data_IF_425286816880
#
_entry.id   IF_425286816880
#
_cell.length_a   1.000
_cell.length_b   1.000
_cell.length_c   1.000
_cell.angle_alpha   90.00
_cell.angle_beta   90.00
_cell.angle_gamma   90.00
#
_symmetry.space_group_name_H-M   'P 1'
#
loop_
_entity.id
_entity.type
_entity.pdbx_description
1 polymer ?
#
# COMPACT_ATOMS: atom_id res chain seq x y z
N UNK A 1 -20.04 17.42 -2.43
CA UNK A 1 -19.05 18.12 -1.80
C UNK A 1 -19.38 18.04 -0.45
N UNK A 2 -18.62 17.02 0.24
CA UNK A 2 -18.60 17.15 1.35
C UNK A 2 -17.33 17.95 2.22
N UNK A 3 -17.36 19.17 2.51
CA UNK A 3 -16.78 19.85 3.17
C UNK A 3 -16.40 19.50 4.30
N UNK A 4 -15.62 18.52 4.70
CA UNK A 4 -14.91 18.06 6.28
C UNK A 4 -14.40 19.52 6.61
N UNK A 5 -14.71 20.56 6.82
CA UNK A 5 -14.49 21.35 7.67
C UNK A 5 -14.20 21.00 9.42
N UNK A 6 -13.01 20.49 9.18
CA UNK A 6 -12.97 20.05 10.87
C UNK A 6 -12.06 21.41 11.54
N UNK A 7 -12.55 22.02 12.06
CA UNK A 7 -11.41 23.17 12.70
C UNK A 7 -10.98 22.78 14.37
N UNK A 8 -10.93 21.50 14.95
CA UNK A 8 -10.40 21.09 15.77
C UNK A 8 -9.27 20.39 15.49
N UNK A 9 -8.11 21.35 15.63
CA UNK A 9 -6.49 20.60 15.52
C UNK A 9 -6.70 19.06 16.31
N UNK A 10 -6.95 17.99 15.22
CA UNK A 10 -6.47 16.61 16.08
C UNK A 10 -5.19 16.90 16.52
N UNK A 11 -5.30 16.94 17.88
CA UNK A 11 -3.82 16.69 18.82
C UNK A 11 -3.48 15.49 18.17
N UNK A 12 -3.39 14.86 17.53
CA UNK A 12 -2.47 13.35 17.21
C UNK A 12 -2.65 13.35 16.15
N UNK A 13 -2.69 14.41 15.03
CA UNK A 13 -2.18 14.42 13.96
C UNK A 13 -0.75 14.91 13.75
N UNK A 14 -0.05 13.81 12.49
CA UNK A 14 1.10 13.94 12.66
C UNK A 14 1.95 15.34 12.36
N UNK A 15 1.90 15.87 12.37
CA UNK A 15 2.38 17.66 12.25
C UNK A 15 1.83 18.21 13.49
N UNK A 16 1.33 18.15 14.28
CA UNK A 16 1.17 18.64 15.58
C UNK A 16 1.96 17.54 16.89
N UNK A 17 1.64 16.36 16.65
CA UNK A 17 2.74 15.13 16.89
C UNK A 17 4.32 15.12 16.85
N UNK A 18 4.73 16.13 15.20
CA UNK A 18 6.53 16.34 15.38
C UNK A 18 7.12 17.21 16.54
N UNK A 19 5.80 18.27 17.08
CA UNK A 19 6.65 19.39 18.06
C UNK A 19 6.28 18.81 19.15
N UNK A 20 5.29 18.06 19.67
CA UNK A 20 4.80 17.74 20.79
C UNK A 20 5.90 16.88 21.01
N UNK A 21 6.28 15.68 20.25
CA UNK A 21 7.47 14.45 20.42
C UNK A 21 8.78 15.12 20.62
N UNK A 22 9.27 16.61 19.74
CA UNK A 22 9.88 17.73 19.49
C UNK A 22 10.53 17.82 21.13
N UNK A 23 9.34 18.37 22.06
CA UNK A 23 9.16 19.13 23.58
C UNK A 23 9.51 18.39 24.37
N UNK A 24 8.59 16.61 23.84
CA UNK A 24 9.24 15.74 24.99
C UNK A 24 10.42 14.97 24.98
N UNK A 25 11.23 15.43 23.68
CA UNK A 25 12.57 14.50 23.80
C UNK A 25 13.74 15.43 24.20
N UNK A 26 13.44 16.73 24.31
CA UNK A 26 14.21 18.04 25.35
C UNK A 26 14.74 17.70 26.84
N UNK A 27 13.93 16.39 27.19
CA UNK A 27 14.14 15.98 28.66
C UNK A 27 14.31 14.29 28.41
N UNK A 28 15.63 13.76 28.14
CA UNK A 28 15.84 12.82 27.63
C UNK A 28 16.32 12.12 28.93
N UNK A 29 16.38 12.75 30.08
CA UNK A 29 16.94 11.85 31.88
C UNK A 29 16.02 10.74 32.08
N UNK A 30 15.18 10.72 31.38
CA UNK A 30 14.14 9.74 32.10
C UNK A 30 14.48 8.36 31.55
N UNK A 31 14.69 7.46 32.45
CA UNK A 31 14.57 6.38 32.88
C UNK A 31 14.76 5.34 31.35
N UNK A 32 13.61 5.80 30.66
CA UNK A 32 12.79 4.79 29.89
C UNK A 32 13.17 5.73 28.60
N UNK A 33 13.69 6.94 28.29
CA UNK A 33 14.75 7.46 27.09
C UNK A 33 16.45 7.17 27.07
N UNK A 34 16.58 6.40 27.98
CA UNK A 34 18.12 6.45 27.89
C UNK A 34 18.90 5.52 26.71
N UNK A 35 18.07 4.61 26.03
CA UNK A 35 18.21 3.95 24.67
C UNK A 35 18.33 4.99 23.77
N UNK A 36 17.73 6.16 23.94
CA UNK A 36 17.99 7.44 22.88
C UNK A 36 18.82 8.42 23.22
N UNK A 37 19.42 8.63 24.39
CA UNK A 37 20.33 9.18 24.57
C UNK A 37 21.48 9.75 23.86
N UNK A 38 22.41 8.24 23.42
CA UNK A 38 23.10 8.15 22.90
C UNK A 38 23.15 8.73 21.83
N UNK A 39 22.33 8.41 20.75
CA UNK A 39 22.00 8.84 19.31
C UNK A 39 21.31 10.61 19.34
N UNK A 40 20.60 11.06 20.26
CA UNK A 40 20.18 12.40 20.72
C UNK A 40 21.46 12.89 20.94
N UNK A 41 22.25 12.57 21.42
CA UNK A 41 23.35 13.86 22.11
C UNK A 41 24.68 13.69 20.72
N UNK A 42 25.26 14.71 20.87
CA UNK A 42 26.53 15.08 20.43
C UNK A 42 26.30 16.35 19.18
N UNK A 43 26.81 16.65 18.14
CA UNK A 43 26.82 17.60 17.02
C UNK A 43 25.26 18.11 16.34
N UNK A 44 24.78 18.87 16.14
CA UNK A 44 23.73 19.00 15.94
C UNK A 44 22.37 17.58 16.26
N UNK A 45 22.65 17.97 17.78
CA UNK A 45 21.53 16.81 18.69
C UNK A 45 19.94 17.49 18.26
N UNK A 46 20.06 19.45 18.23
CA UNK A 46 18.79 19.75 17.77
C UNK A 46 18.05 19.27 16.61
N UNK A 47 18.97 19.45 15.22
CA UNK A 47 18.13 18.98 14.10
C UNK A 47 18.13 17.37 13.80
N UNK A 48 18.83 16.57 15.07
CA UNK A 48 18.66 14.78 14.64
C UNK A 48 17.09 14.77 15.44
N UNK A 49 17.12 15.77 16.57
CA UNK A 49 15.77 15.27 17.59
C UNK A 49 15.36 15.60 16.70
N UNK A 50 14.42 16.85 16.44
CA UNK A 50 13.37 17.50 14.94
C UNK A 50 13.33 15.95 14.00
N UNK A 51 14.23 15.92 13.56
CA UNK A 51 14.44 14.95 12.56
C UNK A 51 13.61 12.88 13.23
N UNK A 52 14.25 13.15 14.63
CA UNK A 52 13.63 11.84 14.93
C UNK A 52 12.26 11.68 15.56
N UNK A 53 12.27 13.14 15.99
CA UNK A 53 10.42 13.55 16.42
C UNK A 53 9.32 13.35 14.94
N UNK A 54 9.66 13.76 14.08
CA UNK A 54 9.41 13.61 12.90
C UNK A 54 8.59 12.18 12.55
N UNK A 55 9.84 11.44 12.33
CA UNK A 55 10.39 9.93 12.03
C UNK A 55 9.00 9.63 13.14
N UNK A 56 9.10 9.44 13.77
CA UNK A 56 8.34 8.77 15.43
C UNK A 56 6.61 9.27 15.36
N UNK A 57 6.83 10.80 14.73
CA UNK A 57 5.58 11.19 14.70
C UNK A 57 4.11 10.20 13.62
N UNK A 58 5.45 9.97 12.40
CA UNK A 58 4.87 9.46 11.22
C UNK A 58 4.75 7.56 12.26
N UNK A 59 5.84 7.45 13.08
CA UNK A 59 5.09 5.76 12.86
C UNK A 59 3.95 5.72 14.06
N UNK A 60 3.78 6.67 14.99
CA UNK A 60 2.35 7.32 15.74
C UNK A 60 1.23 6.92 14.70
N UNK A 61 1.36 8.21 14.03
CA UNK A 61 0.01 7.93 13.12
C UNK A 61 -0.58 6.85 12.52
N UNK A 62 0.35 6.28 11.72
CA UNK A 62 0.47 4.83 11.65
C UNK A 62 -0.02 4.00 12.11
N UNK A 63 0.71 3.44 13.62
CA UNK A 63 -0.17 2.77 14.40
C UNK A 63 -1.52 3.01 14.86
N UNK A 64 -2.02 4.14 14.90
CA UNK A 64 -3.70 4.46 14.88
C UNK A 64 -4.36 3.93 14.48
N UNK A 65 -3.96 3.53 12.71
CA UNK A 65 -4.67 2.74 11.89
C UNK A 65 -4.31 1.25 11.49
N UNK A 66 -2.95 1.06 11.46
CA UNK A 66 -2.50 -0.35 11.17
C UNK A 66 -2.09 -1.29 12.44
N UNK A 67 -1.88 -0.89 13.51
CA UNK A 67 -1.98 -1.76 14.79
C UNK A 67 -2.50 -1.13 16.05
N UNK A 68 -4.40 -0.88 16.10
CA UNK A 68 -4.72 -0.53 17.02
C UNK A 68 -4.99 -1.07 18.15
N UNK A 69 -4.51 -2.61 18.35
CA UNK A 69 -3.94 -3.20 19.52
C UNK A 69 -2.88 -2.79 20.25
N UNK A 70 -2.06 -2.46 19.47
CA UNK A 70 -0.65 -1.65 20.50
C UNK A 70 -0.90 -0.46 21.08
N UNK A 71 -1.62 0.16 20.02
CA UNK A 71 -1.92 1.10 20.90
C UNK A 71 -3.17 1.20 22.02
N UNK A 72 -4.25 0.40 21.67
CA UNK A 72 -4.91 -0.12 22.81
C UNK A 72 -4.34 -0.44 24.41
N UNK A 73 -3.57 -1.16 24.28
CA UNK A 73 -2.53 -1.90 24.91
C UNK A 73 -2.03 -0.87 25.97
N UNK A 74 -1.12 0.17 25.17
CA UNK A 74 -0.16 0.99 25.76
C UNK A 74 -1.25 2.05 26.44
N UNK A 75 -2.76 2.58 26.17
CA UNK A 75 -3.41 3.66 26.65
C UNK A 75 -4.00 2.69 28.00
N UNK A 76 -3.89 1.69 28.28
CA UNK A 76 -4.36 0.44 28.84
C UNK A 76 -2.73 0.48 29.60
N UNK A 77 -2.03 1.21 29.53
CA UNK A 77 -0.61 0.44 30.20
C UNK A 77 0.02 -0.47 30.19
N UNK A 78 -0.10 -1.47 29.56
CA UNK A 78 0.51 -2.85 28.93
C UNK A 78 0.70 -2.44 27.75
N UNK A 79 1.97 -3.36 27.98
CA UNK A 79 3.43 -3.71 26.93
C UNK A 79 2.36 -4.81 26.19
N UNK A 80 2.77 -4.83 24.64
CA UNK A 80 2.17 -5.35 23.30
C UNK A 80 2.85 -6.45 23.02
N UNK A 81 3.95 -5.89 23.15
CA UNK A 81 5.41 -7.22 22.69
C UNK A 81 6.90 -7.21 23.48
N UNK A 82 7.69 -7.79 23.54
CA UNK A 82 8.75 -8.23 24.55
C UNK A 82 9.78 -7.43 23.89
N UNK A 83 9.78 -6.23 22.58
CA UNK A 83 10.81 -5.55 22.26
C UNK A 83 11.39 -4.53 23.45
N UNK A 84 12.47 -4.69 23.16
CA UNK A 84 13.32 -3.88 23.84
C UNK A 84 12.44 -1.98 22.97
N UNK A 85 12.15 -1.65 22.09
CA UNK A 85 12.44 -0.48 21.50
C UNK A 85 10.28 -0.21 21.90
N UNK A 86 9.93 -1.04 22.02
CA UNK A 86 8.64 -0.78 22.85
C UNK A 86 8.49 -0.20 24.11
N UNK A 87 9.39 -0.02 24.84
CA UNK A 87 9.16 0.26 25.84
C UNK A 87 9.52 1.63 26.16
N UNK A 88 10.69 2.82 25.24
CA UNK A 88 10.45 4.15 25.16
C UNK A 88 9.12 4.79 24.49
N UNK A 89 8.88 3.68 23.29
CA UNK A 89 7.51 4.27 22.06
C UNK A 89 6.27 4.44 23.34
N UNK A 90 6.18 3.28 24.17
CA UNK A 90 4.64 3.46 24.81
C UNK A 90 4.99 4.28 26.01
N UNK A 91 6.16 5.03 26.29
CA UNK A 91 6.52 6.12 27.42
C UNK A 91 6.61 7.40 26.62
N UNK A 92 6.76 7.54 25.80
CA UNK A 92 6.52 8.80 25.12
C UNK A 92 5.02 9.07 24.33
N UNK A 93 4.90 7.34 24.00
CA UNK A 93 2.81 7.78 23.75
C UNK A 93 2.06 8.04 24.96
N UNK A 94 2.12 7.82 26.34
CA UNK A 94 1.63 7.66 27.19
C UNK A 94 1.88 9.25 28.24
N UNK A 95 3.06 10.10 27.51
CA UNK A 95 3.12 10.80 27.92
C UNK A 95 1.91 12.30 26.82
N UNK A 96 2.15 11.96 25.81
CA UNK A 96 1.67 12.48 24.25
C UNK A 96 -0.40 12.06 25.07
N UNK A 97 -0.53 11.57 25.69
CA UNK A 97 -2.00 11.14 25.85
C UNK A 97 -2.09 12.18 27.61
N UNK A 98 -1.39 11.90 28.58
CA UNK A 98 -1.16 12.77 29.33
C UNK A 98 -1.16 14.35 29.17
N UNK A 99 -0.61 14.70 28.04
CA UNK A 99 -0.52 16.30 27.70
C UNK A 99 -1.87 16.35 26.64
N UNK A 100 -2.92 15.52 26.55
CA UNK A 100 -3.67 15.66 25.30
C UNK A 100 -4.96 15.98 25.85
N UNK A 101 -6.06 16.55 25.38
CA UNK A 101 -7.35 15.78 25.91
C UNK A 101 -8.45 15.47 24.93
N UNK A 102 -7.41 15.58 23.79
CA UNK A 102 -8.13 14.82 22.32
C UNK A 102 -8.15 13.46 22.28
N UNK A 103 -9.07 12.56 21.65
CA UNK A 103 -9.31 10.96 20.74
C UNK A 103 -8.69 11.19 20.35
N UNK A 104 -7.42 9.96 20.02
CA UNK A 104 -6.60 9.63 18.61
C UNK A 104 -7.46 9.02 17.78
N UNK A 105 -7.09 8.68 16.13
CA UNK A 105 -7.93 8.19 15.03
C UNK A 105 -8.46 6.39 15.77
N UNK A 106 -7.43 6.08 16.17
CA UNK A 106 -8.19 4.83 16.76
C UNK A 106 -9.48 4.37 17.46
N UNK A 107 -9.08 5.47 18.33
CA UNK A 107 -10.08 5.43 19.85
C UNK A 107 -11.73 6.17 18.75
N UNK A 108 -11.52 6.58 17.88
CA UNK A 108 -12.68 7.59 16.83
C UNK A 108 -12.96 6.06 15.98
N UNK A 109 -12.37 5.68 15.60
CA UNK A 109 -12.60 4.25 14.39
C UNK A 109 -13.06 3.19 15.44
N UNK A 110 -12.34 2.96 16.66
CA UNK A 110 -12.77 1.98 17.61
C UNK A 110 -14.67 2.34 18.14
N UNK A 111 -14.79 3.45 18.80
CA UNK A 111 -15.93 3.71 18.91
C UNK A 111 -16.80 3.99 17.66
N UNK A 112 -16.64 4.21 16.76
CA UNK A 112 -17.44 3.78 15.23
C UNK A 112 -18.20 2.79 14.90
N UNK A 113 -16.98 1.98 14.74
CA UNK A 113 -17.26 0.08 14.75
C UNK A 113 -18.17 -0.21 16.00
N UNK A 114 -17.88 0.46 16.78
CA UNK A 114 -19.20 0.02 18.17
C UNK A 114 -20.24 0.45 18.46
N UNK A 115 -20.38 1.58 17.62
CA UNK A 115 -21.74 2.17 17.45
C UNK A 115 -22.65 1.75 16.35
N UNK A 116 -21.97 1.26 15.55
CA UNK A 116 -22.15 1.22 14.08
C UNK A 116 -23.04 -0.97 14.44
N UNK A 117 -22.32 -1.56 14.67
CA UNK A 117 -22.77 -2.78 15.52
C UNK A 117 -24.09 -3.09 16.92
N UNK A 118 -23.91 -1.56 17.88
CA UNK A 118 -25.31 -1.04 18.48
C UNK A 118 -25.99 -0.66 17.93
N UNK A 119 -26.18 0.34 17.52
CA UNK A 119 -27.13 1.08 17.10
C UNK A 119 -27.32 0.92 15.65
N UNK A 120 -27.72 -0.19 14.56
CA UNK A 120 -27.94 0.12 13.37
C UNK A 120 -28.68 0.81 13.03
N UNK A 121 -29.82 1.29 14.01
CA UNK A 121 -30.73 1.99 13.17
C UNK A 121 -30.54 3.33 13.08
N UNK A 122 -29.26 4.03 13.34
CA UNK A 122 -28.62 4.93 13.25
C UNK A 122 -28.29 5.33 11.50
N UNK A 123 -28.01 3.84 10.62
CA UNK A 123 -27.65 4.37 9.81
C UNK A 123 -28.87 4.47 9.00
N UNK A 124 -28.76 5.73 8.25
CA UNK A 124 -29.73 5.96 6.84
C UNK A 124 -30.56 5.21 6.34
N UNK A 125 -31.49 5.07 6.22
CA UNK A 125 -32.88 3.86 5.40
C UNK A 125 -32.17 4.14 3.95
N UNK A 126 -31.42 4.71 3.40
CA UNK A 126 -31.29 5.36 1.63
C UNK A 126 -29.72 4.87 1.72
N UNK A 127 -29.17 4.23 2.89
CA UNK A 127 -27.79 3.80 2.68
C UNK A 127 -28.00 2.63 3.13
N UNK A 128 -27.99 2.18 1.61
CA UNK A 128 -28.34 0.38 1.45
C UNK A 128 -27.40 -0.46 1.03
N UNK A 129 -26.24 0.29 0.00
CA UNK A 129 -25.19 -0.86 -0.51
C UNK A 129 -23.87 0.39 -0.54
N UNK A 130 -22.85 -0.43 -0.38
CA UNK A 130 -21.78 -0.03 0.02
C UNK A 130 -20.62 -0.55 -1.59
N UNK A 131 -20.10 0.07 -2.04
CA UNK A 131 -18.98 -0.37 -2.87
C UNK A 131 -18.08 0.10 -2.58
N UNK A 132 -17.12 -1.14 -2.87
CA UNK A 132 -15.51 -0.88 -2.75
C UNK A 132 -14.85 -1.38 -3.89
N UNK A 133 -14.48 -0.29 -4.27
CA UNK A 133 -13.80 -0.82 -6.10
C UNK A 133 -12.11 -0.03 -6.06
N UNK A 134 -11.63 -0.78 -6.83
CA UNK A 134 -10.12 -0.90 -7.08
C UNK A 134 -8.78 -0.46 -5.67
N UNK A 135 -9.61 -1.30 -5.03
CA UNK A 135 -8.10 -0.86 -3.28
C UNK A 135 -7.57 -2.15 -3.89
N UNK A 136 -6.05 -2.06 -3.25
CA UNK A 136 -5.61 -3.33 -3.37
C UNK A 136 -4.54 -3.63 -2.07
N UNK A 137 -5.10 -2.87 -1.03
CA UNK A 137 -5.02 -2.86 0.43
C UNK A 137 -5.58 -1.93 1.39
N UNK A 138 -6.27 -2.02 2.10
CA UNK A 138 -6.70 -1.70 3.38
C UNK A 138 -6.39 -1.78 4.73
N UNK A 139 -6.44 -0.59 5.45
CA UNK A 139 -6.17 -0.85 6.65
C UNK A 139 -6.69 -2.08 7.84
N UNK A 140 -6.69 -2.63 8.41
CA UNK A 140 -7.51 -3.83 9.28
C UNK A 140 -8.56 -2.85 9.39
N UNK A 141 -8.18 -1.91 10.25
CA UNK A 141 -9.33 -1.08 11.07
C UNK A 141 -10.65 -0.56 10.13
N UNK A 142 -9.80 0.23 9.55
CA UNK A 142 -11.50 0.42 7.82
C UNK A 142 -12.14 -0.53 7.50
N UNK A 143 -11.18 -2.08 7.43
CA UNK A 143 -11.96 -3.33 7.06
C UNK A 143 -13.16 -3.70 7.85
N UNK A 144 -12.80 -3.60 9.16
CA UNK A 144 -13.49 -3.69 10.44
C UNK A 144 -14.51 -2.98 10.31
N UNK A 145 -14.38 -1.69 10.10
CA UNK A 145 -16.10 -0.44 9.73
C UNK A 145 -16.57 -1.31 9.12
N UNK A 146 -16.44 -1.93 7.59
CA UNK A 146 -17.02 -1.99 6.25
C UNK A 146 -17.91 -3.36 6.98
N UNK A 147 -17.15 -4.64 7.54
CA UNK A 147 -17.48 -4.85 8.28
C UNK A 147 -18.73 -5.01 9.31
N UNK A 148 -18.59 -4.36 10.11
CA UNK A 148 -19.44 -3.98 11.14
C UNK A 148 -20.97 -3.17 10.87
N UNK A 149 -20.31 -2.42 9.29
CA UNK A 149 -21.25 -1.87 8.60
C UNK A 149 -22.29 -2.84 7.67
N UNK A 150 -21.36 -4.48 7.28
CA UNK A 150 -22.30 -4.96 6.54
C UNK A 150 -23.12 -6.01 7.14
N UNK A 151 -23.35 -6.17 8.53
CA UNK A 151 -24.20 -6.25 9.21
C UNK A 151 -25.74 -5.92 8.90
N UNK A 152 -25.72 -4.05 8.29
CA UNK A 152 -27.19 -3.84 8.05
C UNK A 152 -26.71 -2.88 6.69
N UNK A 153 -26.09 -2.86 5.94
CA UNK A 153 -25.79 -2.69 4.76
C UNK A 153 -25.37 -3.40 3.28
N UNK A 154 -25.48 -3.99 2.66
CA UNK A 154 -24.85 -4.93 1.56
C UNK A 154 -23.72 -3.94 0.93
N UNK A 155 -22.40 -4.41 0.85
CA UNK A 155 -20.98 -4.41 0.99
C UNK A 155 -20.61 -5.00 0.23
N UNK A 156 -20.23 -4.17 -1.67
CA UNK A 156 -19.66 -5.42 -1.97
C UNK A 156 -18.24 -5.06 -2.40
N UNK A 157 -17.28 -5.81 -2.79
CA UNK A 157 -16.05 -5.60 -2.94
C UNK A 157 -15.74 -6.69 -4.38
N UNK A 158 -15.34 -5.14 -5.06
CA UNK A 158 -14.73 -5.71 -6.43
C UNK A 158 -13.15 -5.52 -6.05
N UNK A 159 -12.90 -6.85 -6.17
CA UNK A 159 -11.42 -6.91 -5.59
C UNK A 159 -10.72 -7.63 -7.10
N UNK A 160 -9.39 -6.88 -7.51
CA UNK A 160 -8.64 -7.30 -8.94
C UNK A 160 -8.00 -8.47 -8.24
N UNK A 161 -8.39 -9.26 -9.22
CA UNK A 161 -7.40 -10.72 -8.95
C UNK A 161 -6.66 -10.91 -10.01
N UNK A 162 -5.32 -11.35 -9.35
CA UNK A 162 -4.39 -11.55 -10.93
C UNK A 162 -4.69 -12.90 -11.48
N UNK A 163 -4.97 -13.96 -10.46
CA UNK A 163 -5.30 -15.17 -10.48
C UNK A 163 -6.55 -15.76 -10.25
N UNK A 164 -6.89 -16.38 -10.76
CA UNK A 164 -8.20 -17.18 -10.54
C UNK A 164 -8.62 -17.72 -9.53
N UNK A 165 -7.14 -18.81 -9.11
CA UNK A 165 -6.82 -19.80 -7.91
C UNK A 165 -6.61 -18.72 -6.52
N UNK A 166 -7.16 -19.04 -5.73
CA UNK A 166 -6.14 -18.38 -4.06
C UNK A 166 -4.66 -18.81 -4.06
N UNK A 167 -3.90 -17.42 -4.47
CA UNK A 167 -2.49 -16.73 -4.06
C UNK A 167 -2.06 -16.57 -2.87
N UNK A 168 -3.10 -16.67 -1.64
CA UNK A 168 -2.40 -15.91 -0.18
C UNK A 168 -0.91 -17.21 0.51
N UNK A 169 -0.95 -18.41 0.23
CA UNK A 169 -0.05 -19.45 0.26
C UNK A 169 1.32 -19.57 -0.37
N UNK A 170 1.43 -18.00 -1.62
CA UNK A 170 2.33 -18.38 -2.62
C UNK A 170 3.61 -17.36 -1.64
N UNK A 171 4.71 -18.56 -1.44
CA UNK A 171 5.82 -18.23 -0.26
C UNK A 171 6.99 -17.60 -1.46
N UNK A 172 7.49 -16.75 -1.98
CA UNK A 172 8.40 -15.64 -2.76
C UNK A 172 9.80 -16.65 -2.52
N UNK A 173 10.42 -16.49 -3.69
CA UNK A 173 11.63 -17.56 -3.94
C UNK A 173 12.62 -16.75 -2.75
N UNK A 174 12.59 -15.97 -1.95
CA UNK A 174 13.67 -15.50 -1.31
C UNK A 174 13.29 -16.06 0.32
N UNK A 175 11.78 -16.32 0.50
CA UNK A 175 11.42 -17.06 1.48
C UNK A 175 11.59 -18.82 1.46
N UNK A 176 11.55 -19.28 0.34
CA UNK A 176 12.04 -20.89 0.12
C UNK A 176 13.27 -21.16 0.27
N UNK A 177 14.40 -20.39 -0.58
CA UNK A 177 15.58 -20.46 -0.26
C UNK A 177 15.87 -20.51 1.09
N UNK A 178 15.03 -19.46 2.44
CA UNK A 178 15.27 -19.57 3.93
C UNK A 178 14.87 -20.56 4.76
N UNK A 179 14.00 -21.72 4.06
CA UNK A 179 13.43 -22.77 4.49
C UNK A 179 13.39 -23.65 3.70
N UNK A 180 14.27 -24.80 4.51
CA UNK A 180 14.32 -26.05 4.19
C UNK A 180 13.61 -26.99 3.02
N UNK A 181 13.61 -28.09 2.34
CA UNK A 181 13.41 -28.55 1.41
C UNK A 181 11.87 -29.67 2.16
N UNK A 182 11.58 -29.57 3.36
CA UNK A 182 11.22 -31.00 4.10
C UNK A 182 9.67 -29.54 4.56
N UNK A 183 10.08 -28.27 4.48
CA UNK A 183 8.58 -27.27 5.05
C UNK A 183 7.63 -27.02 4.48
N UNK A 184 7.32 -27.50 2.92
CA UNK A 184 6.54 -27.21 1.88
C UNK A 184 5.06 -28.19 2.41
N UNK A 185 4.17 -27.11 2.10
CA UNK A 185 2.26 -28.42 1.81
C UNK A 185 2.24 -29.13 0.82
N UNK A 186 2.77 -28.30 0.31
CA UNK A 186 2.43 -28.61 -1.55
C UNK A 186 3.79 -29.41 -1.98
N UNK A 187 4.32 -30.14 -1.28
CA UNK A 187 5.13 -31.45 -2.25
C UNK A 187 5.15 -32.11 -3.44
N UNK A 188 3.78 -31.74 -4.02
CA UNK A 188 3.68 -32.18 -5.35
C UNK A 188 4.32 -31.18 -6.70
N UNK A 189 5.19 -31.17 -7.57
CA UNK A 189 5.92 -30.74 -8.39
C UNK A 189 5.12 -29.12 -9.32
N UNK A 190 4.07 -28.68 -9.16
CA UNK A 190 3.53 -27.29 -9.05
C UNK A 190 4.30 -26.39 -8.38
N UNK A 191 5.22 -25.60 -9.59
CA UNK A 191 5.71 -24.37 -7.81
C UNK A 191 4.52 -22.81 -9.36
N UNK A 192 4.04 -22.01 -8.26
CA UNK A 192 3.60 -20.91 -8.91
C UNK A 192 4.41 -20.19 -9.25
N UNK A 193 3.55 -19.59 -10.15
CA UNK A 193 4.35 -18.56 -11.36
C UNK A 193 5.29 -17.26 -10.30
N UNK A 194 6.15 -17.03 -10.99
CA UNK A 194 7.39 -16.39 -10.15
C UNK A 194 7.17 -14.81 -9.98
N UNK A 195 6.44 -14.63 -11.01
CA UNK A 195 5.13 -13.12 -11.27
C UNK A 195 4.97 -12.70 -10.02
N UNK A 196 4.43 -13.67 -10.30
CA UNK A 196 2.85 -13.79 -9.35
C UNK A 196 3.28 -13.73 -7.76
N UNK A 197 4.14 -14.44 -7.22
CA UNK A 197 5.19 -14.88 -6.46
C UNK A 197 5.79 -13.62 -5.37
N UNK A 198 6.99 -13.33 -6.97
CA UNK A 198 7.11 -11.93 -7.03
C UNK A 198 6.46 -10.40 -6.59
N UNK A 199 5.78 -10.48 -7.40
CA UNK A 199 4.79 -9.13 -7.36
C UNK A 199 3.35 -9.10 -7.19
N UNK A 200 2.83 -9.98 -6.44
CA UNK A 200 0.97 -10.11 -6.63
C UNK A 200 1.46 -10.31 -4.62
N UNK A 201 2.35 -9.99 -4.04
CA UNK A 201 2.51 -10.71 -2.39
C UNK A 201 1.69 -9.38 -1.86
N UNK A 202 1.64 -8.10 -2.22
CA UNK A 202 0.32 -7.20 -1.56
C UNK A 202 -0.59 -7.52 -1.69
N UNK A 203 -1.49 -8.51 -3.05
CA UNK A 203 -2.36 -8.68 -3.21
C UNK A 203 -2.91 -9.87 -2.70
N UNK A 204 -2.29 -10.99 -2.53
CA UNK A 204 -2.13 -11.91 -1.47
C UNK A 204 -2.43 -11.83 -0.14
N UNK A 205 -1.49 -10.61 0.08
CA UNK A 205 -1.82 -10.66 2.16
C UNK A 205 -2.84 -9.62 2.51
N UNK A 206 -3.79 -9.19 1.59
CA UNK A 206 -4.80 -8.33 0.94
C UNK A 206 -5.72 -9.30 1.53
N UNK A 207 -6.00 -10.51 0.25
CA UNK A 207 -6.69 -11.56 0.07
C UNK A 207 -6.88 -11.96 1.55
N UNK A 208 -5.94 -12.77 1.95
CA UNK A 208 -5.47 -13.50 3.27
C UNK A 208 -6.44 -12.07 4.24
N UNK A 209 -5.87 -11.23 4.89
CA UNK A 209 -6.65 -10.41 5.27
C UNK A 209 -8.05 -9.84 5.41
N UNK A 210 -8.54 -10.25 3.75
CA UNK A 210 -10.05 -9.90 3.62
C UNK A 210 -10.53 -11.53 4.03
N UNK A 211 -10.24 -12.79 4.06
CA UNK A 211 -10.83 -13.88 4.22
C UNK A 211 -10.65 -14.20 5.88
N UNK A 212 -9.29 -13.64 6.57
CA UNK A 212 -9.62 -13.76 8.15
C UNK A 212 -10.20 -12.88 9.11
N UNK A 213 -10.85 -11.74 8.30
CA UNK A 213 -12.02 -10.96 9.27
C UNK A 213 -12.92 -10.71 8.38
N UNK A 214 -13.35 -11.66 7.48
CA UNK A 214 -14.90 -11.77 7.22
C UNK A 214 -15.24 -12.87 7.57
N UNK A 215 -16.19 -13.16 8.66
CA UNK A 215 -16.78 -14.75 8.79
C UNK A 215 -17.71 -14.93 7.58
N UNK A 216 -18.72 -14.20 6.76
CA UNK A 216 -19.50 -14.66 5.64
C UNK A 216 -19.44 -13.78 4.64
N UNK A 217 -18.74 -14.69 3.78
CA UNK A 217 -18.78 -13.52 2.60
C UNK A 217 -19.68 -14.53 1.57
N UNK A 218 -20.11 -13.70 0.65
CA UNK A 218 -20.96 -14.66 -0.93
C UNK A 218 -20.37 -14.39 -2.14
N UNK A 219 -19.50 -15.35 -2.56
CA UNK A 219 -18.87 -15.25 -3.66
C UNK A 219 -19.64 -14.64 -5.15
N UNK A 220 -19.04 -13.44 -5.34
CA UNK A 220 -19.72 -12.74 -6.77
C UNK A 220 -19.52 -13.77 -8.20
N UNK A 221 -20.17 -13.42 -9.11
CA UNK A 221 -19.31 -14.41 -10.08
C UNK A 221 -17.99 -13.71 -10.47
N UNK A 222 -17.19 -14.53 -11.38
CA UNK A 222 -15.89 -14.28 -11.17
C UNK A 222 -16.04 -14.11 -12.70
N UNK A 223 -15.22 -12.80 -12.99
CA UNK A 223 -14.96 -11.97 -13.81
C UNK A 223 -13.79 -12.38 -14.70
N UNK A 224 -13.12 -13.11 -14.94
CA UNK A 224 -11.69 -13.98 -15.63
C UNK A 224 -12.06 -13.87 -17.11
N UNK A 225 -11.20 -13.17 -17.74
CA UNK A 225 -11.41 -13.70 -19.38
C UNK A 225 -10.05 -14.10 -19.53
N UNK A 226 -9.94 -15.21 -20.29
CA UNK A 226 -8.58 -15.87 -20.89
C UNK A 226 -8.85 -15.35 -22.15
N UNK A 227 -7.58 -16.11 -22.98
CA UNK A 227 -7.26 -15.74 -24.10
C UNK A 227 -6.69 -16.80 -25.30
N UNK A 228 -7.31 -17.89 -24.69
CA UNK A 228 -6.85 -19.29 -25.28
C UNK A 228 -7.52 -19.55 -27.04
N UNK A 229 -8.64 -18.54 -27.12
CA UNK A 229 -9.40 -18.57 -28.75
C UNK A 229 -8.47 -18.22 -29.24
N UNK A 230 -7.48 -17.00 -29.09
CA UNK A 230 -6.31 -15.95 -29.92
C UNK A 230 -5.53 -17.44 -30.91
N UNK A 231 -5.68 -16.90 -32.12
CA UNK A 231 -4.31 -17.71 -33.24
C UNK A 231 -3.74 -17.15 -32.89
N UNK A 232 -2.05 -18.09 -32.95
CA UNK A 232 -0.75 -17.38 -32.81
C UNK A 232 -0.43 -16.16 -31.65
N UNK A 233 -0.77 -16.76 -30.43
CA UNK A 233 -0.87 -15.89 -29.50
C UNK A 233 0.06 -15.52 -28.91
N UNK A 234 0.57 -13.69 -28.77
CA UNK A 234 1.49 -13.04 -28.68
C UNK A 234 2.11 -13.45 -27.06
N UNK A 235 3.14 -12.86 -26.77
CA UNK A 235 3.74 -13.03 -25.68
C UNK A 235 3.36 -12.79 -24.66
N UNK A 236 2.84 -11.47 -24.43
CA UNK A 236 2.11 -10.70 -23.33
C UNK A 236 0.58 -11.84 -22.79
N UNK A 237 -0.02 -12.40 -23.91
CA UNK A 237 -1.05 -12.83 -23.66
C UNK A 237 -0.89 -14.44 -23.01
N UNK A 238 -0.16 -15.36 -23.80
CA UNK A 238 0.59 -16.50 -22.68
C UNK A 238 0.58 -15.95 -21.45
N UNK A 239 1.44 -15.06 -21.39
CA UNK A 239 1.97 -14.13 -20.04
C UNK A 239 0.88 -13.99 -19.03
N UNK A 240 -0.22 -13.86 -19.27
CA UNK A 240 -1.33 -13.27 -18.62
C UNK A 240 -2.09 -14.84 -18.24
N UNK A 241 -2.45 -15.72 -19.42
CA UNK A 241 -3.22 -17.08 -19.18
C UNK A 241 -2.30 -17.94 -18.01
N UNK A 242 -1.11 -17.76 -18.25
CA UNK A 242 -0.02 -18.67 -17.18
C UNK A 242 0.07 -17.89 -15.44
N UNK A 243 -0.22 -16.27 -15.51
CA UNK A 243 -1.09 -15.69 -14.62
C UNK A 243 -2.10 -16.18 -14.20
N UNK A 244 -2.98 -16.34 -15.01
CA UNK A 244 -4.32 -16.50 -14.81
C UNK A 244 -4.54 -17.67 -14.10
N UNK A 245 -3.99 -18.85 -14.22
CA UNK A 245 -3.79 -20.38 -14.18
C UNK A 245 -2.75 -20.29 -12.68
N UNK A 246 -2.21 -19.39 -12.00
CA UNK A 246 -1.42 -18.97 -10.96
C UNK A 246 0.22 -20.32 -11.12
N UNK A 247 0.06 -21.13 -12.13
CA UNK A 247 0.87 -22.74 -11.75
C UNK A 247 2.16 -22.13 -12.81
N UNK A 248 3.16 -23.04 -12.72
CA UNK A 248 4.71 -22.58 -13.00
C UNK A 248 4.89 -24.19 -13.68
N UNK A 249 5.07 -24.69 -14.37
CA UNK A 249 6.18 -25.81 -15.03
C UNK A 249 6.68 -25.69 -14.97
N UNK A 250 8.53 -25.77 -14.31
CA UNK A 250 9.72 -25.71 -14.39
C UNK A 250 10.11 -26.48 -15.99
N UNK A 251 9.49 -27.21 -16.38
CA UNK A 251 10.00 -27.97 -17.58
C UNK A 251 9.25 -27.39 -18.54
N UNK A 252 8.66 -26.13 -18.34
CA UNK A 252 8.08 -25.33 -19.32
C UNK A 252 8.42 -25.99 -20.76
N UNK A 253 7.14 -25.98 -21.46
CA UNK A 253 6.99 -26.02 -22.90
C UNK A 253 7.89 -24.56 -23.39
N UNK A 254 8.95 -24.77 -23.76
CA UNK A 254 9.70 -24.09 -24.47
C UNK A 254 9.08 -23.44 -25.34
N UNK A 255 8.55 -22.72 -25.79
CA UNK A 255 7.88 -21.80 -26.72
C UNK A 255 8.73 -22.47 -28.13
N UNK A 256 8.02 -23.44 -29.42
CA UNK A 256 8.89 -23.86 -30.20
C UNK A 256 8.14 -22.77 -31.14
N UNK A 257 9.38 -22.02 -31.63
CA UNK A 257 9.10 -21.23 -32.63
C UNK A 257 9.77 -19.53 -32.30
N UNK A 258 10.36 -18.87 -33.56
CA UNK A 258 10.47 -17.48 -33.14
C UNK A 258 9.24 -16.52 -33.12
N UNK A 259 8.98 -16.48 -31.76
CA UNK A 259 7.50 -15.49 -31.54
C UNK A 259 8.42 -13.94 -31.55
N UNK A 260 8.81 -13.72 -32.69
CA UNK A 260 8.99 -12.27 -33.12
C UNK A 260 7.47 -11.29 -32.59
N UNK A 261 6.97 -10.97 -31.79
CA UNK A 261 6.18 -10.05 -31.26
C UNK A 261 6.71 -9.08 -30.74
N UNK A 262 5.93 -7.70 -30.53
CA UNK A 262 6.72 -6.88 -29.99
C UNK A 262 5.46 -6.26 -28.72
N UNK A 263 4.55 -7.35 -28.13
CA UNK A 263 3.70 -7.39 -27.17
C UNK A 263 4.52 -7.23 -26.21
N UNK A 264 5.24 -7.37 -26.06
CA UNK A 264 6.39 -7.56 -24.38
C UNK A 264 7.75 -6.73 -25.15
N UNK A 265 8.83 -5.70 -24.50
CA UNK A 265 9.29 -5.34 -24.90
C UNK A 265 10.07 -4.84 -23.89
N UNK A 266 11.59 -4.74 -23.51
CA UNK A 266 12.20 -4.81 -22.52
C UNK A 266 13.37 -3.98 -23.51
N UNK A 267 13.72 -3.09 -22.36
CA UNK A 267 14.82 -2.05 -22.80
C UNK A 267 15.58 -1.85 -21.72
N UNK A 268 17.39 -2.07 -21.51
CA UNK A 268 17.85 -1.51 -20.65
C UNK A 268 18.51 -0.38 -21.51
N UNK A 269 18.64 1.11 -19.94
CA UNK A 269 18.92 2.50 -20.37
C UNK A 269 19.91 2.29 -19.21
N UNK A 270 21.08 3.58 -19.60
CA UNK A 270 22.43 3.39 -18.71
C UNK A 270 21.77 5.02 -18.06
N UNK A 271 20.87 5.58 -18.29
CA UNK A 271 20.75 6.87 -17.13
C UNK A 271 18.57 6.90 -17.29
N UNK A 272 17.98 7.69 -16.23
CA UNK A 272 16.70 8.14 -16.41
C UNK A 272 16.40 8.87 -17.47
N UNK A 273 17.06 9.91 -17.91
CA UNK A 273 17.10 10.70 -19.03
C UNK A 273 16.99 10.11 -20.27
N UNK A 274 18.08 8.86 -20.65
CA UNK A 274 17.91 8.17 -21.78
C UNK A 274 16.22 6.75 -21.51
N UNK A 275 15.97 6.46 -20.41
CA UNK A 275 14.88 5.93 -20.47
C UNK A 275 13.72 6.44 -20.92
N UNK A 276 13.48 8.03 -20.67
CA UNK A 276 12.72 8.60 -20.63
C UNK A 276 12.06 9.00 -22.22
N UNK A 277 13.32 9.55 -22.77
CA UNK A 277 13.66 9.53 -24.00
C UNK A 277 13.60 8.34 -25.17
N UNK A 278 13.91 7.15 -24.68
CA UNK A 278 13.18 5.54 -25.30
C UNK A 278 12.29 5.72 -25.51
N UNK A 279 11.25 6.10 -24.12
CA UNK A 279 9.96 5.69 -23.96
C UNK A 279 9.16 6.48 -24.93
N UNK A 280 9.49 7.98 -24.97
CA UNK A 280 8.75 8.74 -25.86
C UNK A 280 8.71 8.29 -27.19
N UNK A 281 10.16 8.02 -27.37
CA UNK A 281 10.62 7.59 -28.91
C UNK A 281 9.51 6.05 -29.40
N UNK A 282 9.38 5.33 -28.27
CA UNK A 282 8.44 4.23 -28.47
C UNK A 282 7.06 4.44 -28.58
N UNK A 283 7.20 5.65 -28.00
CA UNK A 283 4.99 6.10 -27.81
C UNK A 283 5.15 6.89 -28.78
N UNK A 284 5.66 7.21 -29.55
CA UNK A 284 6.00 8.00 -31.10
C UNK A 284 5.68 7.20 -32.15
N UNK A 285 6.39 6.15 -31.80
CA UNK A 285 6.33 4.61 -33.11
C UNK A 285 5.19 4.05 -33.27
N UNK A 286 4.78 3.67 -31.61
CA UNK A 286 3.30 3.31 -31.45
C UNK A 286 2.11 4.11 -32.20
N UNK A 287 2.26 5.41 -32.05
CA UNK A 287 0.94 6.34 -32.54
C UNK A 287 1.00 6.75 -33.52
N UNK A 288 2.67 6.28 -34.47
CA UNK A 288 2.89 6.37 -35.94
C UNK A 288 1.78 5.32 -36.56
N UNK A 289 2.02 3.66 -35.70
CA UNK A 289 1.68 2.38 -36.35
C UNK A 289 0.26 2.19 -36.37
N UNK A 290 -0.19 2.82 -35.19
CA UNK A 290 -1.61 2.44 -34.95
C UNK A 290 -2.46 4.07 -35.03
N UNK A 291 -3.24 4.29 -36.31
CA UNK A 291 -3.92 5.39 -36.33
C UNK A 291 -5.50 5.13 -34.90
N UNK A 292 -5.52 4.24 -34.81
CA UNK A 292 -6.99 4.42 -33.56
C UNK A 292 -6.24 4.45 -32.35
N UNK A 293 -4.61 3.97 -31.79
CA UNK A 293 -4.05 4.48 -30.69
C UNK A 293 -4.47 6.10 -30.07
N UNK A 294 -4.51 6.37 -28.80
CA UNK A 294 -4.49 7.41 -28.26
C UNK A 294 -3.59 7.75 -27.58
N UNK A 295 -3.32 9.07 -27.03
CA UNK A 295 -2.86 9.36 -25.90
C UNK A 295 -2.97 8.67 -24.47
N UNK A 296 -4.31 8.51 -24.34
CA UNK A 296 -4.99 8.52 -23.33
C UNK A 296 -5.00 6.88 -22.90
N UNK A 297 -4.56 5.74 -23.97
CA UNK A 297 -4.62 4.72 -23.72
C UNK A 297 -3.49 4.29 -23.33
N UNK A 298 -2.36 4.55 -22.94
CA UNK A 298 -1.08 4.47 -22.53
C UNK A 298 -1.01 5.34 -21.53
N UNK A 299 -0.48 4.49 -20.32
CA UNK A 299 -0.32 4.64 -18.94
C UNK A 299 1.19 3.83 -19.04
N UNK A 300 1.82 5.04 -18.49
CA UNK A 300 3.27 4.66 -18.16
C UNK A 300 3.49 4.99 -16.37
N UNK A 301 4.27 3.73 -15.50
CA UNK A 301 4.11 3.54 -14.14
C UNK A 301 5.46 3.41 -14.10
N UNK A 302 6.22 4.29 -12.74
CA UNK A 302 7.33 4.50 -12.28
C UNK A 302 7.10 4.08 -10.72
N UNK A 303 8.16 3.78 -10.07
CA UNK A 303 8.11 2.99 -8.51
C UNK A 303 8.06 4.08 -7.50
N UNK A 304 8.60 4.83 -8.31
CA UNK A 304 9.37 6.70 -7.77
C UNK A 304 8.80 7.80 -8.75
N UNK A 305 7.71 7.70 -9.01
CA UNK A 305 7.28 9.15 -9.93
C UNK A 305 8.22 10.50 -9.88
N UNK A 306 8.93 10.84 -8.55
CA UNK A 306 9.42 11.97 -8.22
C UNK A 306 10.93 11.83 -8.47
N UNK A 307 11.19 10.56 -9.41
CA UNK A 307 12.77 10.26 -10.34
C UNK A 307 12.39 11.27 -11.03
N UNK A 308 11.59 11.72 -11.84
CA UNK A 308 11.16 11.66 -12.83
C UNK A 308 9.98 12.85 -13.58
N UNK A 309 10.03 13.36 -12.34
CA UNK A 309 9.38 14.69 -12.56
C UNK A 309 9.74 15.94 -13.16
N UNK A 310 11.24 16.08 -12.97
CA UNK A 310 11.78 17.29 -13.91
C UNK A 310 12.11 17.08 -15.17
N UNK A 311 12.24 15.52 -15.46
CA UNK A 311 12.62 15.02 -16.74
C UNK A 311 11.54 14.74 -18.08
N UNK A 312 10.02 14.34 -17.10
CA UNK A 312 9.32 14.09 -17.95
C UNK A 312 8.99 15.42 -18.81
N UNK A 313 8.58 16.64 -18.26
CA UNK A 313 8.23 17.77 -19.45
C UNK A 313 9.21 18.57 -20.26
N UNK A 314 10.73 17.89 -19.60
CA UNK A 314 11.61 18.11 -20.80
C UNK A 314 12.05 17.30 -21.97
N UNK A 315 11.93 16.20 -21.72
CA UNK A 315 11.67 15.42 -23.02
C UNK A 315 10.50 15.52 -23.55
N UNK A 316 8.84 15.36 -22.89
CA UNK A 316 7.89 15.07 -23.72
C UNK A 316 7.14 16.65 -23.71
N UNK A 317 7.54 17.56 -23.90
CA UNK A 317 7.13 19.17 -23.82
C UNK A 317 6.66 19.10 -25.48
N UNK A 318 6.85 18.51 -26.29
CA UNK A 318 5.71 18.54 -27.43
C UNK A 318 4.95 17.07 -27.40
N UNK A 319 4.32 16.88 -26.84
CA UNK A 319 3.80 15.45 -26.61
C UNK A 319 3.03 16.17 -24.99
N UNK A 320 1.22 15.71 -25.25
CA UNK A 320 0.44 15.79 -24.26
C UNK A 320 0.87 14.60 -23.17
N UNK A 321 0.99 15.01 -22.20
CA UNK A 321 1.00 14.12 -20.88
C UNK A 321 0.34 14.97 -19.86
N UNK A 322 -0.10 14.02 -18.51
CA UNK A 322 -0.56 14.43 -16.92
C UNK A 322 0.63 13.51 -16.35
N UNK A 323 0.50 13.85 -14.76
CA UNK A 323 1.41 13.33 -14.15
C UNK A 323 0.95 13.12 -12.73
N UNK A 324 0.60 12.26 -12.37
CA UNK A 324 -0.04 11.70 -10.96
C UNK A 324 0.89 11.48 -10.11
N UNK A 325 0.63 11.95 -8.56
CA UNK A 325 1.18 11.21 -7.43
C UNK A 325 2.40 12.26 -7.00
N UNK A 326 2.84 13.31 -8.04
CA UNK A 326 3.96 14.24 -7.74
C UNK A 326 3.25 15.03 -6.94
N UNK A 327 4.21 15.80 -5.70
CA UNK A 327 4.06 16.75 -4.73
C UNK A 327 4.24 17.76 -5.26
N UNK A 328 3.29 18.44 -6.13
CA UNK A 328 2.90 19.81 -6.66
C UNK A 328 4.23 21.20 -5.52
N UNK A 329 5.04 21.80 -6.30
CA UNK A 329 5.66 22.20 -5.45
C UNK A 329 4.95 23.59 -4.93
N UNK A 330 3.83 23.80 -5.11
CA UNK A 330 2.75 24.93 -4.56
C UNK A 330 2.37 24.22 -3.27
N UNK A 331 2.54 23.25 -2.47
CA UNK A 331 2.59 22.78 -1.50
C UNK A 331 3.60 23.19 -0.37
N UNK A 332 4.46 23.87 -0.80
CA UNK A 332 6.17 24.29 -0.33
C UNK A 332 6.02 25.73 -0.37
N UNK A 333 5.29 26.33 0.90
CA UNK A 333 5.01 27.97 1.62
C UNK A 333 6.42 27.93 1.11
N UNK A 334 7.39 27.83 1.14
CA UNK A 334 8.40 28.22 1.31
C UNK A 334 9.76 28.86 0.18
N UNK A 335 8.66 28.54 -1.23
CA UNK A 335 9.26 28.67 -2.63
C UNK A 335 8.47 29.80 -3.32
N UNK A 336 7.60 30.36 -2.66
CA UNK A 336 6.93 31.56 -3.15
C UNK A 336 7.66 32.85 -2.68
N UNK A 337 8.80 32.62 -2.57
CA UNK A 337 9.33 34.30 -2.77
C UNK A 337 10.43 34.46 -3.96
#
# INVERSE_FOLDING_TARGET
QMCIRDSSSDAFDRSILTWRLELLLRDINEPALQPLKSYLSGDQSDLKRFQFARQIAHLFDQYQIMRPELIRAWDNGRRFTRNSAESWQQHLWKKLRQTSTGTHRGEVIGSLIEHLSKHPEDIPPDFQRVFVFGLHTLPPQFLRVLTALADSVEVHFFLLAPCAFYWGDMDSRRARIGRGPEEHPLSGSATFHPLLAGLGRQGADFQELLLDQVEEMIDGPELFTSHDEVPDMPVLYRLQNDLLEGLWNETGSAVSGPVEDDSVVIVSCHSRMRETSVLKDHILKWLGDDPQLRLHDIVVMAPVIQHYVDLIPAVFKDVAHDISDCRKRRDNRYVEV
#
